data_IF_759424603284
#
_entry.id   IF_759424603284
#
_cell.length_a   1.000
_cell.length_b   1.000
_cell.length_c   1.000
_cell.angle_alpha   90.00
_cell.angle_beta   90.00
_cell.angle_gamma   90.00
#
_symmetry.space_group_name_H-M   'P 1'
#
loop_
_entity.id
_entity.type
_entity.pdbx_description
1 polymer ?
#
# COMPACT_ATOMS: atom_id res chain seq x y z
N UNK A 1 -15.86 10.35 -4.70
CA UNK A 1 -15.56 9.17 -3.81
C UNK A 1 -15.19 9.28 -2.90
N UNK A 2 -15.22 8.81 -1.99
CA UNK A 2 -14.59 9.57 -0.20
C UNK A 2 -13.60 8.80 0.33
N UNK A 3 -12.82 8.75 1.05
CA UNK A 3 -12.01 7.74 1.82
C UNK A 3 -12.95 6.36 2.27
N UNK A 4 -13.72 6.91 3.34
CA UNK A 4 -14.72 5.73 3.35
C UNK A 4 -15.27 4.76 2.81
N UNK A 5 -15.38 5.70 1.17
CA UNK A 5 -16.05 4.32 0.09
C UNK A 5 -15.05 3.45 -0.67
N UNK A 6 -13.68 3.82 -0.04
CA UNK A 6 -12.69 3.41 -0.69
C UNK A 6 -12.52 1.96 0.53
N UNK A 7 -12.12 2.67 1.32
CA UNK A 7 -12.33 1.56 2.41
C UNK A 7 -13.08 0.50 2.75
N UNK A 8 -14.38 0.66 2.54
CA UNK A 8 -15.36 -0.16 2.18
C UNK A 8 -15.32 -1.10 1.15
N UNK A 9 -14.80 -0.68 -0.06
CA UNK A 9 -14.66 -1.60 -1.18
C UNK A 9 -13.99 -2.63 -1.27
N UNK A 10 -11.98 -1.85 -0.01
CA UNK A 10 -11.08 -3.02 0.11
C UNK A 10 -11.94 -3.72 0.90
N UNK A 11 -12.45 -3.62 2.25
CA UNK A 11 -12.74 -4.55 3.16
C UNK A 11 -13.34 -5.55 2.86
N UNK A 12 -14.38 -5.39 1.40
CA UNK A 12 -14.61 -6.99 0.79
C UNK A 12 -13.92 -7.84 0.46
N UNK A 13 -12.52 -7.35 0.27
CA UNK A 13 -11.53 -7.80 -0.42
C UNK A 13 -10.88 -8.75 0.54
N UNK A 14 -10.82 -8.33 1.74
CA UNK A 14 -10.03 -9.14 2.70
C UNK A 14 -10.81 -9.93 4.07
N UNK A 15 -12.18 -8.93 4.64
CA UNK A 15 -13.58 -9.17 5.07
C UNK A 15 -12.61 -9.40 7.11
N UNK A 16 -11.58 -9.04 7.04
CA UNK A 16 -11.11 -9.34 8.59
C UNK A 16 -11.47 -8.01 9.32
N UNK A 17 -12.25 -8.35 10.35
CA UNK A 17 -13.22 -7.54 11.55
C UNK A 17 -12.68 -6.39 12.16
N UNK A 18 -11.53 -6.51 12.16
CA UNK A 18 -10.70 -5.35 12.94
C UNK A 18 -9.81 -4.58 12.64
N UNK A 19 -8.79 -5.31 11.50
CA UNK A 19 -7.66 -4.76 10.54
C UNK A 19 -8.41 -4.01 9.42
N UNK A 20 -7.57 -2.76 9.12
CA UNK A 20 -8.27 -2.16 7.76
C UNK A 20 -6.76 -2.53 6.83
N UNK A 21 -6.07 -3.28 7.38
CA UNK A 21 -4.73 -3.57 6.13
C UNK A 21 -4.22 -4.87 7.05
N UNK A 22 -4.94 -6.01 6.82
CA UNK A 22 -3.98 -6.97 7.31
C UNK A 22 -3.20 -7.66 6.98
N UNK A 23 -2.24 -8.42 7.42
CA UNK A 23 -1.33 -9.35 6.64
C UNK A 23 -1.55 -10.08 5.63
N UNK A 24 -0.88 -10.46 4.51
CA UNK A 24 -0.94 -11.09 3.33
C UNK A 24 -0.23 -12.58 3.30
N UNK A 25 0.41 -13.17 4.73
CA UNK A 25 1.28 -14.16 4.48
C UNK A 25 0.66 -14.80 4.03
N UNK A 26 -0.75 -15.51 4.43
CA UNK A 26 -1.30 -16.59 3.91
C UNK A 26 -2.48 -15.97 2.50
N UNK A 27 -1.82 -15.63 2.25
CA UNK A 27 -2.10 -14.91 0.95
C UNK A 27 -3.68 -14.31 0.55
N UNK A 28 -4.72 -13.80 0.14
CA UNK A 28 -5.55 -12.98 -0.05
C UNK A 28 -7.08 -13.80 0.38
N UNK A 29 -6.92 -15.23 0.39
CA UNK A 29 -8.23 -15.85 1.79
C UNK A 29 -8.24 -16.05 2.59
N UNK A 30 -6.49 -15.96 3.05
CA UNK A 30 -5.64 -16.26 4.60
C UNK A 30 -5.95 -14.68 5.49
N UNK A 31 -6.56 -13.41 4.60
CA UNK A 31 -6.24 -12.56 4.99
C UNK A 31 -7.24 -11.66 5.84
N UNK A 32 -8.46 -12.86 6.34
CA UNK A 32 -9.52 -12.13 7.32
C UNK A 32 -9.52 -12.91 8.76
N UNK A 33 -8.13 -14.04 8.27
CA UNK A 33 -8.03 -14.49 9.75
C UNK A 33 -6.32 -13.59 10.30
N UNK A 34 -6.01 -12.88 9.33
CA UNK A 34 -4.92 -11.88 10.02
C UNK A 34 -4.51 -11.97 11.04
N UNK A 35 -3.97 -11.50 12.68
CA UNK A 35 -3.86 -11.51 13.39
C UNK A 35 -2.78 -10.06 13.66
N UNK A 36 -2.01 -10.04 12.83
CA UNK A 36 -1.22 -8.72 12.58
C UNK A 36 -1.69 -7.54 11.54
N UNK A 37 -0.93 -6.42 11.35
CA UNK A 37 -1.35 -5.61 10.33
C UNK A 37 0.03 -5.80 8.75
N UNK A 38 -0.59 -5.33 7.80
CA UNK A 38 0.51 -5.31 6.84
C UNK A 38 2.24 -4.84 7.34
N UNK A 39 2.65 -5.30 6.90
CA UNK A 39 3.84 -5.08 7.57
C UNK A 39 4.83 -3.97 6.65
N UNK A 40 5.67 -3.07 7.23
CA UNK A 40 6.12 -1.81 6.62
C UNK A 40 7.05 -2.22 5.23
N UNK A 41 7.47 -3.29 5.08
CA UNK A 41 8.15 -3.52 3.59
C UNK A 41 6.95 -3.65 2.77
N UNK A 42 5.79 -4.42 2.86
CA UNK A 42 4.53 -4.31 2.28
C UNK A 42 3.86 -3.19 2.15
N UNK A 43 4.05 -1.51 3.15
CA UNK A 43 3.21 -0.57 2.95
C UNK A 43 4.16 -0.18 1.75
N UNK A 44 5.75 0.37 2.20
CA UNK A 44 6.35 0.95 1.37
C UNK A 44 6.39 0.20 -0.34
N UNK A 45 6.56 -1.16 -0.68
CA UNK A 45 6.36 -1.91 -1.70
C UNK A 45 4.65 -1.11 -2.26
N UNK A 46 3.85 -0.85 -1.88
CA UNK A 46 2.09 -0.79 -1.85
C UNK A 46 2.44 1.01 -2.52
N UNK A 47 3.18 1.45 -1.49
CA UNK A 47 3.44 3.46 -1.87
C UNK A 47 4.13 3.24 -3.09
N UNK A 48 5.11 3.09 -3.61
CA UNK A 48 5.82 2.82 -4.25
C UNK A 48 5.02 2.65 -5.62
N UNK A 49 4.33 1.39 -5.64
CA UNK A 49 3.67 0.68 -7.22
C UNK A 49 2.56 2.21 -7.48
N UNK A 50 2.04 2.46 -6.23
CA UNK A 50 0.63 3.39 -6.76
C UNK A 50 1.70 4.86 -7.19
N UNK A 51 3.01 5.16 -7.12
CA UNK A 51 3.53 6.28 -6.59
C UNK A 51 3.95 5.99 -8.62
N UNK A 52 4.67 5.18 -8.85
CA UNK A 52 4.70 4.85 -10.09
C UNK A 52 3.85 4.49 -11.14
N UNK A 53 2.75 3.89 -10.79
CA UNK A 53 1.50 4.37 -11.68
C UNK A 53 0.96 5.62 -12.05
N UNK A 54 0.76 6.17 -11.09
CA UNK A 54 0.40 7.78 -10.81
C UNK A 54 1.85 8.42 -11.50
N UNK A 55 2.67 8.23 -12.16
CA UNK A 55 4.08 8.52 -12.73
C UNK A 55 4.39 9.94 -12.00
N UNK A 56 4.06 9.85 -10.31
CA UNK A 56 4.28 10.86 -9.62
C UNK A 56 5.47 10.70 -9.28
N UNK A 57 6.67 11.25 -9.47
CA UNK A 57 7.98 11.88 -8.75
C UNK A 57 8.15 12.52 -8.01
N UNK A 58 9.26 12.37 -6.77
CA UNK A 58 9.68 13.61 -5.94
C UNK A 58 10.25 14.46 -6.56
N UNK A 59 9.26 15.57 -6.51
CA UNK A 59 9.83 16.60 -6.88
C UNK A 59 10.90 17.12 -5.48
N UNK A 60 12.09 16.51 -5.22
CA UNK A 60 13.27 17.07 -4.72
C UNK A 60 13.46 18.65 -5.23
N UNK A 61 12.52 19.67 -4.54
CA UNK A 61 13.26 21.08 -4.84
C UNK A 61 14.79 21.40 -4.57
N UNK A 62 15.60 21.92 -5.01
CA UNK A 62 16.74 22.39 -5.47
C UNK A 62 17.55 21.82 -4.49
N UNK A 63 18.53 20.38 -4.52
CA UNK A 63 19.37 20.27 -4.15
C UNK A 63 19.86 19.04 -3.82
N UNK A 64 19.77 18.11 -5.07
CA UNK A 64 20.74 16.74 -5.66
C UNK A 64 20.77 16.61 -6.99
N UNK A 65 21.81 17.71 -7.22
CA UNK A 65 22.69 16.84 -8.72
C UNK A 65 23.11 15.38 -8.65
N UNK A 66 22.87 14.45 -9.22
CA UNK A 66 23.48 13.49 -9.39
C UNK A 66 22.23 12.00 -9.21
N UNK A 67 22.94 10.93 -10.08
CA UNK A 67 22.88 9.40 -10.44
C UNK A 67 21.06 9.41 -11.20
N UNK A 68 21.06 9.18 -12.17
CA UNK A 68 20.97 8.00 -13.34
C UNK A 68 21.27 8.25 -14.51
N UNK A 69 22.50 8.54 -14.46
CA UNK A 69 23.27 7.62 -15.69
C UNK A 69 23.62 5.94 -15.22
N UNK A 70 22.78 5.43 -15.39
CA UNK A 70 22.73 3.62 -15.50
C UNK A 70 21.71 2.69 -15.87
#
# INVERSE_FOLDING_TARGET
>A
MSTLQVLRKFWVVHKNPVLIFPNRARGLKGAHLAESPLDRGGVQKTIKLVTEEMGLKKQALCEIQWVVEF
#
